data_IF_922151519484
#
_entry.id   IF_922151519484
#
_cell.length_a   1.000
_cell.length_b   1.000
_cell.length_c   1.000
_cell.angle_alpha   90.00
_cell.angle_beta   90.00
_cell.angle_gamma   90.00
#
_symmetry.space_group_name_H-M   'P 1'
#
loop_
_entity.id
_entity.type
_entity.pdbx_description
1 polymer ?
#
# COMPACT_ATOMS: atom_id res chain seq x y z
N UNK A 1 0.67 -17.99 28.57
CA UNK A 1 -0.55 -17.04 27.87
C UNK A 1 -0.15 -15.45 28.50
N UNK A 2 -0.38 -14.74 27.70
CA UNK A 2 -0.08 -13.20 27.58
C UNK A 2 0.82 -12.23 27.73
N UNK A 3 1.27 -11.75 27.05
CA UNK A 3 2.23 -10.34 27.47
C UNK A 3 3.45 -10.18 26.55
N UNK A 4 3.75 -10.18 25.39
CA UNK A 4 5.32 -10.09 24.40
C UNK A 4 4.00 -8.75 23.27
N UNK A 5 2.99 -8.05 23.36
CA UNK A 5 3.34 -6.72 22.64
C UNK A 5 3.62 -5.60 23.38
N UNK A 6 5.09 -5.34 23.61
CA UNK A 6 5.79 -4.25 23.78
C UNK A 6 5.87 -3.53 22.70
N UNK A 7 5.57 -2.44 21.95
CA UNK A 7 5.36 -1.86 21.40
C UNK A 7 4.87 -0.64 20.44
N UNK A 8 4.18 -0.53 22.11
CA UNK A 8 3.64 0.83 21.73
C UNK A 8 3.97 2.32 22.19
N UNK A 9 5.50 2.52 20.72
CA UNK A 9 6.25 3.76 20.81
C UNK A 9 5.49 4.68 19.11
N UNK A 10 5.84 5.83 20.20
CA UNK A 10 5.96 7.11 19.05
C UNK A 10 4.53 7.35 19.04
N UNK A 11 4.59 8.93 19.34
CA UNK A 11 3.34 10.05 19.09
C UNK A 11 2.76 10.08 17.56
N UNK A 12 1.14 10.45 17.66
CA UNK A 12 0.39 10.65 16.66
C UNK A 12 0.62 12.32 16.19
N UNK A 13 1.50 12.28 15.10
CA UNK A 13 1.39 12.96 14.59
C UNK A 13 0.80 13.21 13.63
N UNK A 14 -0.46 14.13 13.72
CA UNK A 14 -1.54 13.67 12.68
C UNK A 14 -1.93 13.87 11.47
N UNK A 15 -0.25 13.84 10.85
CA UNK A 15 -0.14 13.62 9.25
C UNK A 15 0.56 12.27 8.75
N UNK A 16 0.89 11.50 9.44
CA UNK A 16 1.56 10.34 8.81
C UNK A 16 0.72 9.24 8.62
N UNK A 17 1.07 8.51 7.93
CA UNK A 17 0.79 7.13 7.28
C UNK A 17 1.17 5.98 8.17
N UNK A 18 0.66 5.05 8.74
CA UNK A 18 1.72 4.40 9.27
C UNK A 18 2.01 3.20 8.82
N UNK A 19 2.77 2.24 9.90
CA UNK A 19 3.10 0.85 9.24
C UNK A 19 1.86 -0.03 8.86
N UNK A 20 1.30 0.20 10.05
CA UNK A 20 0.48 -0.96 9.44
C UNK A 20 -0.73 -0.47 8.28
N UNK A 21 -0.60 0.62 7.87
CA UNK A 21 -1.65 0.51 6.72
C UNK A 21 -0.47 0.49 5.24
N UNK A 22 0.39 0.97 5.55
CA UNK A 22 1.21 0.39 4.61
C UNK A 22 1.47 -0.76 4.45
N UNK A 23 1.64 -1.94 5.22
CA UNK A 23 1.56 -3.15 5.25
C UNK A 23 0.18 -3.50 4.40
N UNK A 24 -0.89 -3.05 4.94
CA UNK A 24 -2.04 -3.12 4.44
C UNK A 24 -2.52 -2.43 2.95
N UNK A 25 -2.13 -1.26 2.67
CA UNK A 25 -2.13 -1.06 1.27
C UNK A 25 -1.17 -1.73 0.37
N UNK A 26 -0.27 -2.40 0.47
CA UNK A 26 1.15 -3.24 0.12
C UNK A 26 0.80 -4.68 -0.35
N UNK A 27 -0.69 -5.18 0.47
CA UNK A 27 -1.14 -6.12 0.54
C UNK A 27 -2.40 -5.73 -0.23
N UNK A 28 -3.50 -5.12 -0.58
CA UNK A 28 -4.12 -5.10 -1.01
C UNK A 28 -3.77 -4.76 -3.02
N UNK A 29 -2.17 -4.37 -3.07
CA UNK A 29 -1.86 -4.01 -4.48
C UNK A 29 -1.06 -5.69 -4.30
N UNK A 30 -0.90 -6.24 -4.43
CA UNK A 30 -0.12 -7.47 -4.08
C UNK A 30 1.58 -6.81 -4.29
N UNK A 31 1.70 -5.99 -4.12
CA UNK A 31 3.34 -5.15 -4.23
C UNK A 31 4.00 -6.67 -3.26
N UNK A 32 5.72 -6.10 -3.87
CA UNK A 32 6.72 -6.55 -2.65
C UNK A 32 7.24 -5.46 -1.92
N UNK A 33 8.06 -5.32 -1.37
CA UNK A 33 8.90 -4.11 -0.45
C UNK A 33 9.95 -3.39 -2.13
N UNK A 34 10.86 -4.26 -2.33
CA UNK A 34 11.30 -3.74 -4.13
C UNK A 34 10.40 -3.58 -5.08
N UNK A 35 9.05 -3.89 -5.13
CA UNK A 35 8.08 -3.09 -6.05
C UNK A 35 8.17 -1.81 -5.44
N UNK A 36 7.51 -1.51 -3.88
CA UNK A 36 6.86 -0.50 -3.18
C UNK A 36 8.55 0.50 -3.77
N UNK A 37 9.41 0.16 -2.84
CA UNK A 37 10.85 0.65 -3.37
C UNK A 37 11.18 1.33 -4.36
N UNK A 38 11.15 0.77 -5.47
CA UNK A 38 11.24 1.16 -6.69
C UNK A 38 10.04 2.46 -6.90
N UNK A 39 8.83 2.15 -6.76
CA UNK A 39 7.80 2.95 -7.26
C UNK A 39 7.80 4.15 -6.41
N UNK A 40 8.09 3.94 -5.61
CA UNK A 40 7.94 5.59 -4.06
C UNK A 40 9.78 5.98 -4.26
N UNK A 41 10.30 5.36 -5.00
CA UNK A 41 12.35 6.26 -5.29
C UNK A 41 12.74 6.06 -4.04
N UNK A 42 12.37 5.06 -3.21
CA UNK A 42 13.25 4.52 -2.01
C UNK A 42 13.86 3.53 -1.72
N UNK A 43 14.67 3.42 -1.31
CA UNK A 43 15.38 2.22 -0.59
C UNK A 43 14.47 1.28 -0.02
N UNK A 44 14.65 -0.53 -0.39
CA UNK A 44 14.07 -1.45 -0.05
C UNK A 44 14.46 -1.56 1.91
N UNK A 45 15.36 -1.28 2.54
CA UNK A 45 15.90 -1.56 3.73
C UNK A 45 14.72 -0.13 4.31
N UNK A 46 14.75 0.99 3.88
CA UNK A 46 13.73 1.59 4.07
C UNK A 46 12.56 1.35 4.38
N UNK A 47 11.94 0.81 3.62
CA UNK A 47 11.17 0.38 3.68
C UNK A 47 10.44 -0.71 4.78
N UNK A 48 11.33 -1.68 4.81
CA UNK A 48 11.32 -2.69 5.66
C UNK A 48 11.62 -2.34 7.10
N UNK A 49 12.44 -0.72 7.01
CA UNK A 49 12.35 -0.36 8.40
C UNK A 49 10.97 0.76 8.63
N UNK A 50 10.68 0.95 8.48
CA UNK A 50 9.41 2.02 8.44
C UNK A 50 8.44 0.53 8.50
N UNK A 51 7.95 -0.19 7.48
CA UNK A 51 6.90 -1.39 8.02
C UNK A 51 7.44 -2.52 9.42
N UNK A 52 8.27 -2.25 9.97
CA UNK A 52 8.89 -2.68 10.99
C UNK A 52 8.60 -1.81 12.67
N UNK A 53 8.62 0.02 12.28
CA UNK A 53 8.09 0.85 13.04
C UNK A 53 9.54 1.12 13.43
N UNK A 54 10.50 0.81 12.90
CA UNK A 54 12.21 0.85 13.51
C UNK A 54 12.40 2.33 12.48
N UNK A 55 12.33 3.37 13.15
CA UNK A 55 12.89 4.55 12.32
C UNK A 55 12.07 5.94 12.47
N UNK A 56 12.71 6.76 11.93
CA UNK A 56 12.10 8.03 11.94
C UNK A 56 11.96 8.41 10.61
N UNK A 57 11.33 7.77 9.68
CA UNK A 57 10.91 8.79 8.17
C UNK A 57 10.55 9.60 8.27
N UNK A 58 11.60 10.59 7.28
CA UNK A 58 11.40 11.62 7.26
C UNK A 58 10.11 12.11 6.47
N UNK A 59 9.09 13.29 6.94
CA UNK A 59 7.76 13.47 6.32
C UNK A 59 7.42 13.88 4.64
N UNK A 60 9.04 14.18 4.27
CA UNK A 60 8.80 13.84 2.33
C UNK A 60 9.03 12.60 1.91
N UNK A 61 9.34 11.46 2.84
CA UNK A 61 9.46 10.01 2.82
C UNK A 61 8.54 9.25 2.70
N UNK A 62 7.22 9.54 3.80
CA UNK A 62 5.88 9.52 4.37
C UNK A 62 5.05 9.69 3.15
N UNK A 63 5.28 11.10 2.38
CA UNK A 63 4.20 11.64 1.20
C UNK A 63 4.86 10.56 -0.06
N UNK A 64 6.07 10.35 -0.07
CA UNK A 64 6.19 9.63 -1.43
C UNK A 64 6.00 8.17 -1.37
N UNK A 65 6.14 7.22 -0.26
CA UNK A 65 5.06 6.16 -0.18
C UNK A 65 3.66 6.50 -0.53
N UNK A 66 3.06 6.79 0.42
CA UNK A 66 1.29 7.61 0.11
C UNK A 66 1.16 7.85 -0.71
N UNK A 67 2.23 8.18 -1.50
CA UNK A 67 1.61 9.16 -2.97
C UNK A 67 1.99 7.70 -3.99
N UNK A 68 2.65 6.87 -4.11
CA UNK A 68 3.24 5.88 -4.68
C UNK A 68 2.06 4.55 -4.50
N UNK A 69 1.55 4.23 -3.18
CA UNK A 69 0.44 3.38 -2.62
C UNK A 69 -0.83 4.19 -3.34
N UNK A 70 -0.84 5.34 -3.46
CA UNK A 70 -2.17 6.27 -4.39
C UNK A 70 -1.92 5.98 -5.60
N UNK A 71 -0.85 5.79 -6.46
CA UNK A 71 -0.82 5.92 -7.95
C UNK A 71 -1.18 4.51 -8.17
N UNK A 72 -0.77 3.31 -7.65
CA UNK A 72 -1.48 2.28 -7.50
C UNK A 72 -2.70 1.49 -7.15
N UNK A 73 -3.75 2.56 -6.46
CA UNK A 73 -5.60 2.58 -6.83
C UNK A 73 -5.53 2.38 -5.00
N UNK A 74 -4.69 2.85 -4.37
CA UNK A 74 -4.87 2.67 -2.57
C UNK A 74 -5.49 3.96 -2.20
N UNK A 75 -6.51 3.90 -1.56
CA UNK A 75 -6.95 5.20 -0.70
C UNK A 75 -6.79 4.97 0.90
N UNK A 76 -6.06 5.81 1.11
CA UNK A 76 -5.58 5.83 2.91
C UNK A 76 -7.46 6.73 3.07
N UNK A 77 -7.60 6.27 4.00
CA UNK A 77 -9.12 6.81 4.99
C UNK A 77 -8.34 7.35 6.78
N UNK A 78 -8.40 8.54 6.92
CA UNK A 78 -8.20 9.15 8.57
C UNK A 78 -9.37 9.84 9.11
N UNK A 79 -10.55 9.14 8.81
CA UNK A 79 -11.45 8.47 9.73
C UNK A 79 -11.34 8.28 11.26
N UNK A 80 -12.66 7.66 11.78
CA UNK A 80 -12.04 7.52 13.01
C UNK A 80 -11.38 5.87 13.01
N UNK A 81 -12.11 5.42 12.05
CA UNK A 81 -11.26 4.43 12.03
C UNK A 81 -10.29 3.93 11.08
N UNK A 82 -8.88 4.41 11.24
CA UNK A 82 -7.93 4.65 10.07
C UNK A 82 -7.23 3.18 9.44
N UNK A 83 -8.31 3.62 8.05
CA UNK A 83 -8.11 2.45 6.96
C UNK A 83 -6.95 2.65 5.34
N UNK A 84 -7.20 1.59 5.30
CA UNK A 84 -6.46 1.95 3.12
C UNK A 84 -7.69 0.85 2.53
N UNK A 85 -7.98 1.71 1.32
CA UNK A 85 -8.99 0.56 0.38
C UNK A 85 -8.53 0.42 -1.06
N UNK A 86 -9.32 -0.43 -1.36
CA UNK A 86 -8.65 -0.48 -3.15
C UNK A 86 -9.89 0.66 -3.71
N UNK A 87 -9.17 1.28 -4.37
CA UNK A 87 -10.32 2.16 -5.39
C UNK A 87 -11.01 1.66 -6.01
N UNK A 88 -12.42 2.35 -6.77
CA UNK A 88 -12.83 0.88 -7.26
C UNK A 88 -12.72 1.25 -8.88
N UNK A 89 -12.27 1.91 -9.20
CA UNK A 89 -12.04 2.28 -10.53
C UNK A 89 -10.51 1.64 -10.66
N UNK A 90 -10.22 0.69 -9.82
CA UNK A 90 -8.30 -0.57 -10.15
C UNK A 90 -9.40 -1.64 -10.23
N UNK A 91 -10.33 -2.14 -9.33
CA UNK A 91 -10.80 -3.12 -9.69
C UNK A 91 -11.62 -3.52 -10.91
N UNK A 92 -11.34 -2.81 -11.98
CA UNK A 92 -12.13 -2.93 -13.21
C UNK A 92 -10.42 -3.82 -14.06
N UNK A 93 -9.26 -4.10 -13.56
CA UNK A 93 -8.11 -4.80 -14.09
C UNK A 93 -7.75 -6.36 -13.96
N UNK A 94 -9.10 -6.68 -13.47
CA UNK A 94 -9.73 -8.15 -13.69
C UNK A 94 -11.15 -8.49 -14.23
N UNK A 95 -11.67 -7.81 -14.72
CA UNK A 95 -12.85 -8.21 -15.53
C UNK A 95 -12.58 -8.97 -16.64
N UNK A 96 -12.83 -10.51 -15.89
CA UNK A 96 -12.65 -11.29 -16.80
C UNK A 96 -12.89 -11.32 -18.11
N UNK A 97 -12.12 -11.78 -18.79
CA UNK A 97 -12.13 -12.28 -20.43
C UNK A 97 -13.81 -12.12 -20.61
N UNK A 98 -14.31 -10.36 -21.18
CA UNK A 98 -15.81 -10.36 -21.80
C UNK A 98 -15.86 -11.59 -22.64
N UNK A 99 -16.57 -12.49 -22.58
CA UNK A 99 -16.87 -13.63 -23.32
C UNK A 99 -17.54 -12.99 -24.46
N UNK A 100 -17.71 -11.82 -24.70
CA UNK A 100 -18.37 -10.86 -26.25
C UNK A 100 -16.65 -10.72 -27.72
N UNK A 101 -15.58 -10.99 -26.82
CA UNK A 101 -14.65 -10.96 -27.42
C UNK A 101 -14.07 -12.14 -28.30
N UNK A 102 -14.58 -13.22 -28.25
CA UNK A 102 -14.44 -14.32 -29.01
C UNK A 102 -15.16 -13.81 -30.45
N UNK A 103 -14.50 -13.23 -31.08
CA UNK A 103 -14.92 -13.31 -32.79
C UNK A 103 -14.55 -14.20 -33.14
N UNK A 104 -14.83 -15.09 -34.17
CA UNK A 104 -14.91 -16.29 -34.95
C UNK A 104 -13.40 -16.15 -35.94
N UNK A 105 -12.72 -14.66 -35.76
CA UNK A 105 -11.47 -14.20 -37.13
C UNK A 105 -10.40 -15.00 -36.67
N UNK A 106 -9.96 -15.26 -35.16
CA UNK A 106 -8.65 -15.45 -34.96
C UNK A 106 -8.89 -17.17 -35.19
N UNK A 107 -9.15 -18.06 -36.58
CA UNK A 107 -9.07 -19.41 -36.79
C UNK A 107 -8.17 -19.49 -38.44
N UNK A 108 -7.27 -18.65 -38.54
CA UNK A 108 -6.78 -18.68 -39.75
C UNK A 108 -5.01 -19.17 -39.65
#
# INVERSE_FOLDING_TARGET
MTGSDEGASSGASPNTMTAAQCRGARGLLGWSEAELARRSGLDEGFIKGFESGTGDPASGQVEALRSALMQGGVVFTNGSTPGVRLSEEQRGGNEGTRLDQLTTENDR
#
